data_IF_171855097716
#
_entry.id   IF_171855097716
#
_cell.length_a   1.000
_cell.length_b   1.000
_cell.length_c   1.000
_cell.angle_alpha   90.00
_cell.angle_beta   90.00
_cell.angle_gamma   90.00
#
_symmetry.space_group_name_H-M   'P 1'
#
loop_
_entity.id
_entity.type
_entity.pdbx_description
1 polymer ?
#
# COMPACT_ATOMS: atom_id res chain seq x y z
N UNK A 1 -39.77 17.24 -19.90
CA UNK A 1 -39.86 15.68 -19.37
C UNK A 1 -38.70 14.69 -20.47
N UNK A 2 -38.09 14.86 -21.98
CA UNK A 2 -37.12 13.68 -21.73
C UNK A 2 -36.00 13.85 -21.56
N UNK A 3 -35.42 15.08 -20.88
CA UNK A 3 -34.20 15.01 -20.45
C UNK A 3 -34.32 14.49 -18.95
N UNK A 4 -35.16 14.28 -17.81
CA UNK A 4 -35.81 14.09 -16.72
C UNK A 4 -35.93 12.47 -16.89
N UNK A 5 -36.27 11.77 -17.59
CA UNK A 5 -36.52 10.26 -18.00
C UNK A 5 -34.85 9.82 -18.10
N UNK A 6 -34.14 11.05 -19.09
CA UNK A 6 -32.50 10.13 -19.78
C UNK A 6 -32.27 10.62 -18.23
N UNK A 7 -32.06 11.49 -17.56
CA UNK A 7 -31.33 11.19 -16.05
C UNK A 7 -31.37 10.43 -15.27
N UNK A 8 -32.59 10.14 -15.07
CA UNK A 8 -33.39 8.85 -14.16
C UNK A 8 -32.68 7.10 -14.90
N UNK A 9 -33.16 7.06 -15.96
CA UNK A 9 -32.00 6.12 -16.65
C UNK A 9 -30.69 5.92 -16.54
N UNK A 10 -30.20 7.04 -16.73
CA UNK A 10 -28.76 7.18 -16.47
C UNK A 10 -28.23 6.39 -15.01
N UNK A 11 -28.91 7.14 -14.29
CA UNK A 11 -29.12 7.06 -12.37
C UNK A 11 -29.34 5.38 -12.29
N UNK A 12 -30.23 4.83 -12.80
CA UNK A 12 -30.57 3.36 -13.10
C UNK A 12 -29.28 2.60 -13.18
N UNK A 13 -28.61 3.13 -14.25
CA UNK A 13 -27.41 2.00 -14.61
C UNK A 13 -26.32 2.64 -14.06
N UNK A 14 -26.14 3.22 -13.04
CA UNK A 14 -25.15 3.86 -12.05
C UNK A 14 -24.29 4.17 -12.75
N UNK A 15 -24.59 5.39 -14.05
CA UNK A 15 -23.94 6.48 -14.84
C UNK A 15 -23.97 7.73 -13.81
N UNK A 16 -24.23 7.78 -12.46
CA UNK A 16 -23.93 9.07 -11.83
C UNK A 16 -23.66 10.02 -12.24
N UNK A 17 -22.19 10.17 -12.55
CA UNK A 17 -21.38 11.21 -12.60
C UNK A 17 -21.29 11.99 -13.97
N UNK A 18 -22.10 10.85 -14.85
CA UNK A 18 -22.78 11.23 -16.44
C UNK A 18 -23.70 12.32 -16.57
N UNK A 19 -24.66 11.73 -15.61
CA UNK A 19 -26.02 12.42 -15.17
C UNK A 19 -25.97 13.60 -14.93
N UNK A 20 -25.21 14.12 -13.69
CA UNK A 20 -24.36 15.43 -13.26
C UNK A 20 -23.86 16.09 -14.51
N UNK A 21 -22.94 15.76 -15.60
CA UNK A 21 -22.57 16.39 -16.33
C UNK A 21 -23.48 16.34 -17.53
N UNK A 22 -24.49 15.68 -17.96
CA UNK A 22 -25.44 16.46 -18.84
C UNK A 22 -26.31 17.28 -17.73
N UNK A 23 -26.50 17.05 -16.71
CA UNK A 23 -27.52 18.69 -16.50
C UNK A 23 -26.75 19.34 -15.96
N UNK A 24 -25.22 19.81 -16.38
CA UNK A 24 -24.46 20.79 -16.25
C UNK A 24 -24.44 21.54 -17.48
N UNK A 25 -24.37 20.84 -18.77
CA UNK A 25 -24.52 20.77 -19.80
C UNK A 25 -25.53 21.34 -20.17
N UNK A 26 -26.57 20.78 -20.05
CA UNK A 26 -28.09 21.53 -20.14
C UNK A 26 -28.42 22.96 -19.45
N UNK A 27 -27.82 23.09 -18.53
CA UNK A 27 -27.85 24.69 -17.37
C UNK A 27 -26.71 25.48 -17.91
N UNK A 28 -25.55 24.76 -18.77
CA UNK A 28 -24.52 25.95 -19.21
C UNK A 28 -24.16 26.15 -20.42
N UNK A 29 -24.54 27.71 -20.97
CA UNK A 29 -24.10 27.97 -22.40
C UNK A 29 -22.52 27.66 -22.73
N UNK A 30 -21.70 27.29 -22.16
CA UNK A 30 -20.35 27.02 -22.24
C UNK A 30 -20.24 26.10 -22.88
N UNK A 31 -21.08 25.04 -22.96
CA UNK A 31 -20.75 23.98 -23.83
C UNK A 31 -21.79 23.83 -24.82
N UNK A 32 -22.13 24.86 -25.58
CA UNK A 32 -23.29 25.50 -26.64
C UNK A 32 -22.14 25.24 -27.79
N UNK A 33 -21.44 25.71 -28.07
CA UNK A 33 -19.81 25.70 -28.89
C UNK A 33 -19.41 24.69 -29.33
N UNK A 34 -19.92 23.31 -28.35
CA UNK A 34 -18.78 22.10 -28.50
C UNK A 34 -19.80 21.25 -29.60
N UNK A 35 -19.30 20.26 -30.19
CA UNK A 35 -19.66 19.46 -31.38
C UNK A 35 -20.66 18.35 -30.62
N UNK A 36 -21.32 17.54 -30.81
CA UNK A 36 -22.72 16.63 -30.20
C UNK A 36 -21.15 15.22 -29.25
N UNK A 37 -20.55 15.02 -30.02
CA UNK A 37 -19.32 14.31 -30.02
C UNK A 37 -18.14 14.51 -28.71
N UNK A 38 -17.91 15.74 -28.57
CA UNK A 38 -17.41 16.27 -27.55
C UNK A 38 -17.82 16.60 -26.25
N UNK A 39 -19.32 16.60 -26.59
CA UNK A 39 -19.91 16.97 -25.27
C UNK A 39 -20.37 15.78 -24.78
N UNK A 40 -20.06 14.55 -25.70
CA UNK A 40 -20.08 13.04 -25.12
C UNK A 40 -19.28 12.92 -24.75
N UNK A 41 -17.89 12.75 -24.89
CA UNK A 41 -16.91 12.99 -24.73
C UNK A 41 -16.64 12.79 -23.50
N UNK A 42 -16.88 14.02 -23.08
CA UNK A 42 -16.73 15.23 -21.95
C UNK A 42 -17.49 14.80 -20.64
N UNK A 43 -18.83 13.77 -21.08
CA UNK A 43 -19.81 13.26 -20.07
C UNK A 43 -19.01 11.64 -19.93
N UNK A 44 -18.58 11.39 -20.56
CA UNK A 44 -18.00 9.60 -20.50
C UNK A 44 -16.72 10.12 -19.76
N UNK A 45 -15.77 10.59 -20.10
CA UNK A 45 -14.62 10.65 -19.31
C UNK A 45 -15.08 11.37 -17.53
N UNK A 46 -16.27 12.30 -17.45
CA UNK A 46 -16.23 12.45 -15.77
C UNK A 46 -16.79 11.28 -15.41
N UNK A 47 -17.89 10.23 -16.01
CA UNK A 47 -17.88 9.10 -15.26
C UNK A 47 -17.11 7.88 -15.22
N UNK A 48 -16.33 7.86 -16.50
CA UNK A 48 -14.82 7.17 -16.04
C UNK A 48 -14.07 7.33 -14.37
N UNK A 49 -13.68 9.06 -15.00
CA UNK A 49 -13.08 9.78 -13.71
C UNK A 49 -13.72 9.17 -12.47
N UNK A 50 -14.63 9.11 -12.31
CA UNK A 50 -15.49 9.23 -10.77
C UNK A 50 -15.60 7.57 -10.87
N UNK A 51 -15.70 6.49 -11.76
CA UNK A 51 -15.45 5.39 -11.16
C UNK A 51 -14.13 4.36 -10.88
N UNK A 52 -12.95 5.71 -11.86
CA UNK A 52 -11.46 5.27 -10.98
C UNK A 52 -10.88 5.52 -9.49
N UNK A 53 -11.73 6.92 -9.54
CA UNK A 53 -11.50 7.42 -8.04
C UNK A 53 -12.47 6.71 -6.68
N UNK A 54 -13.88 6.26 -7.54
CA UNK A 54 -14.04 5.08 -6.11
C UNK A 54 -13.28 3.77 -6.17
N UNK A 55 -13.11 3.22 -6.91
CA UNK A 55 -12.08 1.80 -7.23
C UNK A 55 -10.67 2.61 -6.72
N UNK A 56 -10.31 3.66 -6.21
CA UNK A 56 -9.25 4.07 -5.67
C UNK A 56 -9.40 4.07 -4.04
N UNK A 57 -10.61 4.67 -4.13
CA UNK A 57 -11.09 5.21 -2.77
C UNK A 57 -11.39 3.82 -1.88
N UNK A 58 -11.86 2.61 -2.47
CA UNK A 58 -12.15 1.32 -1.99
C UNK A 58 -11.10 0.56 -1.38
N UNK A 59 -10.32 0.54 -2.75
CA UNK A 59 -8.73 -0.39 -2.35
C UNK A 59 -7.42 0.49 -1.03
N UNK A 60 -7.61 1.64 -1.13
CA UNK A 60 -7.07 2.80 0.12
C UNK A 60 -7.81 1.97 1.45
N UNK A 61 -8.92 2.39 1.40
CA UNK A 61 -9.45 1.78 2.69
C UNK A 61 -9.27 0.13 3.00
N UNK A 62 -9.55 -0.41 2.05
CA UNK A 62 -9.07 -2.05 2.22
C UNK A 62 -7.71 -1.94 2.83
N UNK A 63 -7.00 -1.27 2.01
CA UNK A 63 -5.44 -1.48 1.95
C UNK A 63 -4.81 -0.97 4.06
N UNK A 64 -5.87 -0.20 4.50
CA UNK A 64 -5.67 0.01 6.07
C UNK A 64 -4.10 0.88 6.09
N UNK A 65 -3.42 1.43 4.93
CA UNK A 65 -2.25 2.28 5.51
C UNK A 65 -2.10 3.05 6.39
N UNK A 66 -1.04 3.02 7.55
CA UNK A 66 -1.05 3.68 8.98
C UNK A 66 -1.03 4.96 8.47
N UNK A 67 -0.42 5.76 7.66
CA UNK A 67 -0.37 7.17 7.17
C UNK A 67 -1.04 7.19 6.29
N UNK A 68 -2.52 7.46 6.30
CA UNK A 68 -3.40 7.86 5.01
C UNK A 68 -2.97 8.72 4.09
N UNK A 69 -2.04 9.99 4.23
CA UNK A 69 -1.57 10.78 3.65
C UNK A 69 0.04 10.43 2.90
N UNK A 70 0.22 8.98 2.63
CA UNK A 70 1.68 9.19 2.55
C UNK A 70 1.54 8.56 1.03
N UNK A 71 2.26 9.79 0.84
CA UNK A 71 2.34 9.34 -1.35
C UNK A 71 4.09 9.44 -1.53
N UNK A 72 4.10 8.84 -2.76
CA UNK A 72 5.83 8.92 -2.92
C UNK A 72 6.84 10.28 -3.36
N UNK A 73 5.47 10.79 -3.93
CA UNK A 73 5.36 12.27 -4.74
C UNK A 73 6.15 13.33 -3.34
N UNK A 74 5.72 13.09 -1.84
CA UNK A 74 6.28 13.55 -0.92
C UNK A 74 7.21 12.89 -0.02
N UNK A 75 7.87 11.88 -0.58
CA UNK A 75 8.72 11.33 0.04
C UNK A 75 10.11 12.77 -0.47
N UNK A 76 11.36 12.90 1.41
CA UNK A 76 11.73 13.40 1.32
C UNK A 76 13.29 13.14 1.18
N UNK A 77 13.64 12.86 0.11
CA UNK A 77 15.13 13.05 -0.38
C UNK A 77 16.31 14.07 0.08
N UNK A 78 16.26 14.83 0.78
CA UNK A 78 17.20 15.80 1.09
C UNK A 78 17.61 15.18 2.68
N UNK A 79 17.21 14.28 3.02
CA UNK A 79 17.70 13.54 4.38
C UNK A 79 18.61 12.93 4.49
N UNK A 80 20.03 13.06 4.63
CA UNK A 80 20.96 11.76 4.67
C UNK A 80 20.90 10.79 5.09
N UNK A 81 19.91 9.84 4.26
CA UNK A 81 19.58 8.17 4.92
C UNK A 81 19.86 7.59 3.75
N UNK A 82 20.63 7.60 2.78
CA UNK A 82 20.83 6.41 2.04
C UNK A 82 19.97 6.48 0.80
N UNK A 83 18.56 6.82 1.06
CA UNK A 83 17.37 6.80 0.02
C UNK A 83 17.71 7.36 -1.17
N UNK A 84 17.98 6.82 -2.79
CA UNK A 84 18.49 6.98 -3.89
C UNK A 84 16.86 7.71 -4.58
N UNK A 85 16.84 8.61 -4.76
CA UNK A 85 15.60 8.87 -5.52
C UNK A 85 14.97 8.30 -7.22
N UNK A 86 16.29 7.76 -7.90
CA UNK A 86 15.74 7.11 -8.54
C UNK A 86 15.75 5.64 -8.64
N UNK A 87 15.64 5.05 -7.54
CA UNK A 87 15.32 3.62 -6.87
C UNK A 87 13.39 3.78 -6.18
N UNK A 88 13.39 4.76 -6.13
CA UNK A 88 11.75 4.46 -5.10
C UNK A 88 11.49 5.28 -6.99
N UNK A 89 11.98 6.10 -7.88
CA UNK A 89 11.04 6.44 -8.64
C UNK A 89 11.00 4.86 -10.00
N UNK A 90 11.92 4.29 -9.81
CA UNK A 90 11.92 2.79 -10.58
C UNK A 90 10.44 2.11 -9.90
N UNK A 91 10.97 2.04 -8.56
CA UNK A 91 10.07 0.84 -7.93
C UNK A 91 8.22 1.67 -7.69
N UNK A 92 8.13 2.59 -7.65
CA UNK A 92 7.31 3.43 -8.11
C UNK A 92 6.24 3.09 -9.31
N UNK A 93 7.17 2.42 -10.67
CA UNK A 93 6.48 2.08 -11.25
C UNK A 93 5.37 0.89 -10.95
N UNK A 94 5.89 0.07 -10.00
CA UNK A 94 4.91 -1.05 -9.38
C UNK A 94 5.17 -2.24 -10.29
N UNK A 95 5.94 -2.63 -11.75
CA UNK A 95 6.68 -3.55 -12.15
C UNK A 95 7.11 -4.99 -11.22
N UNK A 96 7.69 -4.38 -9.98
CA UNK A 96 8.09 -5.51 -9.22
C UNK A 96 6.89 -6.14 -8.42
N UNK A 97 5.72 -5.60 -8.11
CA UNK A 97 4.19 -6.24 -8.30
C UNK A 97 3.66 -6.91 -9.24
N UNK A 98 4.12 -7.14 -10.03
CA UNK A 98 3.64 -7.81 -11.45
C UNK A 98 4.20 -8.65 -11.76
N UNK A 99 5.74 -8.57 -11.83
CA UNK A 99 6.86 -10.03 -11.71
C UNK A 99 7.02 -10.63 -10.10
N UNK A 100 5.95 -10.45 -8.99
CA UNK A 100 5.77 -11.16 -7.99
C UNK A 100 7.01 -11.08 -7.00
N UNK A 101 7.87 -9.94 -6.93
CA UNK A 101 9.37 -9.98 -6.64
C UNK A 101 9.31 -9.30 -4.89
N UNK A 102 9.79 -9.35 -4.21
CA UNK A 102 9.35 -8.59 -3.14
C UNK A 102 9.95 -7.50 -2.99
N UNK A 103 9.79 -6.76 -2.01
CA UNK A 103 10.80 -5.24 -1.40
C UNK A 103 10.60 -5.14 0.21
N UNK A 104 12.27 -5.04 0.23
CA UNK A 104 12.79 -4.94 1.71
C UNK A 104 13.06 -3.64 2.03
N UNK A 105 12.63 -3.27 3.38
CA UNK A 105 13.19 -1.77 3.34
C UNK A 105 13.74 -1.99 5.23
N UNK A 106 14.80 -1.94 5.19
CA UNK A 106 15.53 -1.92 6.69
C UNK A 106 15.95 -0.81 7.31
N UNK A 107 16.40 -0.95 8.06
CA UNK A 107 17.34 0.41 8.69
C UNK A 107 16.73 0.43 10.20
N UNK A 108 17.29 2.13 11.35
CA UNK A 108 17.14 2.36 12.56
C UNK A 108 15.54 2.87 12.34
N UNK A 109 15.51 2.53 13.98
CA UNK A 109 13.94 3.31 14.14
C UNK A 109 13.89 5.23 13.94
N UNK A 110 12.72 4.91 13.69
CA UNK A 110 12.16 6.88 13.56
C UNK A 110 12.99 7.62 11.72
N UNK A 111 13.26 6.43 10.75
CA UNK A 111 14.41 7.16 9.99
C UNK A 111 13.21 6.84 8.45
N UNK A 112 11.83 6.65 9.06
CA UNK A 112 10.84 6.79 7.80
C UNK A 112 10.24 5.56 7.34
N UNK A 113 10.95 4.29 7.26
CA UNK A 113 10.51 2.71 6.86
C UNK A 113 8.76 2.83 6.48
N UNK A 114 8.40 3.05 8.23
CA UNK A 114 6.56 2.97 7.88
C UNK A 114 6.16 3.99 7.21
N UNK A 115 6.62 4.75 6.77
CA UNK A 115 5.71 5.79 5.51
C UNK A 115 6.26 5.83 4.48
N UNK A 116 7.41 5.06 4.11
CA UNK A 116 7.81 4.77 3.01
C UNK A 116 6.97 3.50 2.35
N UNK A 117 6.81 2.39 3.38
CA UNK A 117 5.94 1.39 3.04
C UNK A 117 4.65 1.68 2.84
N UNK A 118 3.91 2.47 3.57
CA UNK A 118 2.36 3.15 3.38
C UNK A 118 3.13 4.30 1.75
N UNK A 119 3.56 4.94 1.52
CA UNK A 119 3.50 5.00 0.14
C UNK A 119 3.37 4.49 -0.89
N UNK A 120 4.54 3.41 -0.53
CA UNK A 120 4.52 2.30 -1.91
C UNK A 120 2.67 1.65 -1.56
N UNK A 121 2.08 0.80 -0.76
CA UNK A 121 1.13 0.73 -0.47
C UNK A 121 -0.32 1.72 -1.18
N UNK A 122 -0.04 2.87 -1.20
CA UNK A 122 -0.80 3.82 -1.74
C UNK A 122 -0.85 3.91 -3.23
N UNK A 123 0.48 3.75 -3.76
CA UNK A 123 1.18 3.69 -5.34
C UNK A 123 0.48 2.67 -6.17
N UNK A 124 0.63 1.50 -4.74
CA UNK A 124 -0.37 0.28 -5.83
C UNK A 124 -1.16 0.34 -5.91
N UNK A 125 -2.01 0.37 -4.61
CA UNK A 125 -3.64 0.88 -5.04
C UNK A 125 -3.74 1.90 -6.15
N UNK A 126 -3.34 3.08 -6.54
CA UNK A 126 -3.45 3.89 -7.39
C UNK A 126 -2.79 2.81 -9.23
N UNK A 127 -2.64 2.39 -8.83
CA UNK A 127 -1.67 1.68 -10.11
C UNK A 127 -2.57 0.10 -10.48
N UNK A 128 -3.30 0.14 -9.61
CA UNK A 128 -4.88 -1.02 -9.48
C UNK A 128 -4.90 -2.55 -8.66
N UNK A 129 -3.38 -2.28 -8.50
CA UNK A 129 -3.16 -3.18 -7.30
C UNK A 129 -4.39 -3.33 -6.30
N UNK A 130 -4.73 -4.43 -5.70
CA UNK A 130 -4.97 -4.70 -4.23
C UNK A 130 -3.76 -5.26 -3.33
N UNK A 131 -4.15 -4.52 -2.23
CA UNK A 131 -3.10 -3.69 -1.08
C UNK A 131 -3.52 -3.84 0.03
N UNK A 132 -2.92 -4.22 1.23
CA UNK A 132 -2.66 -4.62 2.85
C UNK A 132 -1.71 -4.19 3.40
N UNK A 133 -1.39 -3.08 3.89
CA UNK A 133 -0.48 -3.07 5.13
C UNK A 133 -0.98 -3.44 6.38
N UNK A 134 0.35 -3.93 7.13
CA UNK A 134 -0.21 -4.02 8.45
C UNK A 134 1.28 -4.58 9.07
N UNK A 135 1.02 -3.97 10.55
CA UNK A 135 2.05 -4.71 11.61
C UNK A 135 1.94 -5.96 12.06
N UNK A 136 3.30 -6.47 11.81
CA UNK A 136 3.56 -7.99 12.21
C UNK A 136 2.94 -8.60 13.33
N UNK A 137 2.89 -7.75 14.45
CA UNK A 137 2.24 -7.95 15.70
C UNK A 137 0.73 -8.43 15.49
N UNK A 138 0.06 -7.22 15.00
CA UNK A 138 -0.96 -7.26 14.18
C UNK A 138 -1.42 -8.38 13.33
N UNK A 139 -0.73 -8.89 12.54
CA UNK A 139 -1.13 -9.47 11.86
C UNK A 139 -1.14 -11.31 12.26
N UNK A 140 -0.23 -11.12 13.56
CA UNK A 140 -0.29 -12.57 14.17
C UNK A 140 -1.54 -12.34 15.40
N UNK A 141 -1.61 -11.42 15.50
CA UNK A 141 -2.90 -11.62 16.41
C UNK A 141 -3.73 -11.99 15.85
N UNK A 142 -4.29 -11.34 14.72
CA UNK A 142 -5.42 -11.46 13.59
C UNK A 142 -5.29 -13.34 13.05
N UNK A 143 -4.05 -13.89 13.30
CA UNK A 143 -4.27 -15.17 12.94
C UNK A 143 -4.40 -16.04 14.23
N UNK A 144 -3.84 -15.71 15.14
CA UNK A 144 -4.45 -16.65 16.82
C UNK A 144 -6.00 -16.63 16.39
N UNK A 145 -6.61 -15.08 16.70
CA UNK A 145 -7.76 -15.17 16.93
C UNK A 145 -8.50 -16.41 15.28
N UNK A 146 -8.05 -16.42 14.23
CA UNK A 146 -8.66 -17.01 13.18
C UNK A 146 -8.80 -18.55 13.67
N UNK A 147 -7.47 -18.54 14.25
CA UNK A 147 -7.46 -19.89 14.67
C UNK A 147 -8.97 -20.85 16.05
N UNK A 148 -8.32 -19.11 16.48
CA UNK A 148 -10.10 -19.47 17.67
C UNK A 148 -11.09 -19.62 17.04
N UNK A 149 -11.49 -18.86 16.40
CA UNK A 149 -13.21 -18.71 15.88
C UNK A 149 -13.23 -19.47 14.62
N UNK A 150 -12.28 -20.27 13.95
CA UNK A 150 -12.29 -21.37 13.00
C UNK A 150 -12.15 -20.03 11.51
N UNK A 151 -11.93 -18.85 11.38
CA UNK A 151 -11.23 -18.24 10.33
C UNK A 151 -10.25 -18.10 9.64
N UNK A 152 -9.16 -19.01 10.30
CA UNK A 152 -7.98 -19.21 9.66
C UNK A 152 -7.84 -19.23 8.40
N UNK A 153 -8.28 -20.57 7.82
CA UNK A 153 -8.12 -20.89 6.47
C UNK A 153 -8.63 -19.59 5.39
N UNK A 154 -10.11 -19.08 5.83
CA UNK A 154 -10.03 -17.88 5.34
C UNK A 154 -9.22 -16.42 5.18
N UNK A 155 -8.56 -16.10 5.89
CA UNK A 155 -7.63 -15.46 6.47
C UNK A 155 -6.72 -15.43 5.53
N UNK A 156 -6.38 -16.45 5.84
CA UNK A 156 -5.14 -16.78 4.92
C UNK A 156 -5.10 -17.29 3.36
N UNK A 157 -6.55 -17.14 2.87
CA UNK A 157 -6.60 -17.04 1.60
C UNK A 157 -6.61 -16.17 1.15
N UNK A 158 -7.42 -15.02 2.01
CA UNK A 158 -7.84 -13.38 1.36
C UNK A 158 -6.03 -13.29 1.88
N UNK A 159 -5.37 -12.94 2.33
CA UNK A 159 -3.53 -13.04 2.13
C UNK A 159 -2.76 -13.35 1.39
N UNK A 160 -3.19 -14.08 0.52
CA UNK A 160 -2.66 -15.33 -0.21
C UNK A 160 -3.07 -14.61 -1.83
N UNK A 161 -4.46 -13.89 -1.65
CA UNK A 161 -4.98 -13.47 -2.75
C UNK A 161 -4.44 -12.00 -2.90
N UNK A 162 -3.59 -11.07 -2.33
CA UNK A 162 -3.55 -9.58 -2.64
C UNK A 162 -2.03 -9.87 -2.88
N UNK A 163 -2.33 -8.78 -4.24
CA UNK A 163 -1.20 -8.32 -5.07
C UNK A 163 -0.11 -7.56 -4.47
N UNK A 164 -0.14 -7.39 -3.14
CA UNK A 164 0.78 -6.77 -2.42
C UNK A 164 0.23 -6.96 -0.88
N UNK A 165 1.14 -7.45 0.19
CA UNK A 165 1.18 -7.53 1.46
C UNK A 165 2.35 -6.73 2.04
N UNK A 166 1.68 -5.86 2.76
CA UNK A 166 3.15 -5.09 3.30
C UNK A 166 3.39 -5.46 4.81
N UNK A 167 4.18 -5.81 5.24
CA UNK A 167 4.37 -6.17 6.54
C UNK A 167 5.26 -5.10 7.29
N UNK A 168 4.93 -4.42 8.32
CA UNK A 168 5.72 -3.19 9.54
C UNK A 168 6.13 -3.64 10.32
N UNK A 169 7.03 -3.25 10.85
CA UNK A 169 7.80 -3.64 12.60
C UNK A 169 8.03 -5.33 12.60
N UNK A 170 8.85 -5.29 11.07
CA UNK A 170 9.33 -6.69 11.05
C UNK A 170 10.21 -7.22 12.17
N UNK A 171 10.04 -8.26 12.87
CA UNK A 171 10.60 -9.49 13.73
C UNK A 171 11.33 -8.15 14.71
N UNK A 172 10.29 -7.27 15.32
CA UNK A 172 10.68 -6.53 16.82
C UNK A 172 10.75 -7.52 17.85
N UNK A 173 10.39 -8.35 18.17
CA UNK A 173 10.93 -9.44 19.03
C UNK A 173 10.28 -10.39 18.78
N UNK A 174 10.91 -11.61 19.72
CA UNK A 174 11.70 -13.00 19.39
C UNK A 174 9.88 -13.93 19.27
N UNK A 175 9.84 -14.70 18.10
CA UNK A 175 8.99 -15.30 17.77
C UNK A 175 8.29 -16.20 18.55
N UNK A 176 7.23 -16.59 18.90
CA UNK A 176 6.97 -17.91 19.56
C UNK A 176 6.55 -19.07 18.59
N UNK A 177 6.71 -20.35 19.09
CA UNK A 177 6.72 -21.85 17.80
C UNK A 177 5.42 -21.58 16.76
N UNK A 178 4.34 -20.91 17.14
CA UNK A 178 2.30 -21.31 16.74
C UNK A 178 2.93 -19.66 15.65
N UNK A 179 3.67 -18.78 16.10
CA UNK A 179 3.83 -17.45 15.52
C UNK A 179 4.59 -17.59 14.78
N UNK A 180 5.98 -18.80 14.81
CA UNK A 180 6.45 -18.68 13.18
C UNK A 180 5.91 -19.81 12.60
N UNK A 181 5.65 -21.19 12.57
CA UNK A 181 4.65 -21.78 11.73
C UNK A 181 3.43 -20.96 11.08
N UNK A 182 3.09 -19.97 11.43
CA UNK A 182 2.02 -19.47 10.95
C UNK A 182 2.56 -18.34 9.84
N UNK A 183 3.71 -17.28 10.19
CA UNK A 183 4.57 -16.86 9.46
C UNK A 183 5.03 -17.83 8.37
N UNK A 184 5.83 -18.52 8.71
CA UNK A 184 5.98 -19.29 7.52
C UNK A 184 4.88 -19.84 6.27
N UNK A 185 3.43 -20.09 6.66
CA UNK A 185 2.48 -20.44 6.04
C UNK A 185 1.72 -19.25 5.00
N UNK A 186 2.02 -17.91 6.12
CA UNK A 186 1.76 -16.77 5.06
C UNK A 186 2.66 -16.45 3.82
N UNK A 187 4.04 -16.85 4.49
CA UNK A 187 4.94 -16.42 3.25
C UNK A 187 4.75 -17.45 2.18
N UNK A 188 4.63 -18.82 2.65
CA UNK A 188 4.73 -19.82 1.58
C UNK A 188 3.61 -19.54 0.44
N UNK A 189 2.48 -19.55 0.96
CA UNK A 189 1.49 -19.26 0.33
C UNK A 189 1.31 -18.00 -0.57
N UNK A 190 2.68 -17.06 -0.45
CA UNK A 190 2.54 -15.81 -1.26
C UNK A 190 3.70 -15.93 -2.34
N UNK A 191 4.90 -16.78 -2.04
CA UNK A 191 6.10 -17.16 -2.43
C UNK A 191 5.56 -17.37 -3.90
N UNK A 192 6.40 -16.36 -4.80
CA UNK A 192 5.89 -16.93 -6.57
C UNK A 192 4.94 -16.44 -7.16
N UNK A 193 3.87 -16.00 -6.28
CA UNK A 193 2.51 -15.82 -6.05
C UNK A 193 2.02 -14.10 -6.10
N UNK A 194 2.68 -13.80 -5.22
CA UNK A 194 2.09 -12.29 -4.86
C UNK A 194 3.20 -11.65 -4.07
N UNK A 195 3.44 -10.53 -4.56
CA UNK A 195 4.54 -9.55 -4.04
C UNK A 195 4.53 -9.11 -2.36
N UNK A 196 5.29 -9.20 -1.50
CA UNK A 196 5.52 -8.78 -0.31
C UNK A 196 6.50 -7.80 0.31
N UNK A 197 5.91 -6.84 0.88
CA UNK A 197 6.91 -5.70 1.20
C UNK A 197 7.05 -5.93 2.37
N UNK A 198 7.69 -5.81 3.03
CA UNK A 198 8.95 -6.27 4.28
C UNK A 198 9.45 -5.06 4.94
N UNK A 199 9.34 -4.04 5.96
CA UNK A 199 9.46 -2.96 6.60
C UNK A 199 10.29 -3.10 7.93
N UNK A 200 11.65 -3.33 8.72
CA UNK A 200 12.30 -3.88 9.59
C UNK A 200 13.22 -2.80 9.95
N UNK A 201 13.84 -3.43 11.36
CA UNK A 201 14.49 -2.06 12.01
C UNK A 201 15.87 -3.08 11.57
N UNK A 202 16.11 -4.52 11.76
CA UNK A 202 17.44 -5.94 11.68
C UNK A 202 17.53 -5.87 10.08
N UNK A 203 18.72 -5.84 9.94
CA UNK A 203 19.00 -6.05 8.87
C UNK A 203 18.96 -7.55 8.90
N UNK A 204 18.55 -7.97 7.19
CA UNK A 204 18.62 -9.15 6.77
C UNK A 204 19.91 -10.19 7.55
N UNK A 205 20.74 -9.88 7.36
CA UNK A 205 21.63 -10.66 8.35
C UNK A 205 21.19 -11.23 9.29
N UNK A 206 20.18 -10.56 10.41
CA UNK A 206 19.92 -11.21 11.63
C UNK A 206 18.74 -11.78 11.88
N UNK A 207 18.06 -12.25 10.88
CA UNK A 207 16.50 -12.59 10.80
C UNK A 207 16.84 -13.85 11.26
N UNK A 208 18.10 -15.11 10.83
CA UNK A 208 17.87 -16.14 11.15
C UNK A 208 18.23 -16.01 13.22
N UNK A 209 18.77 -15.50 13.25
CA UNK A 209 19.02 -15.24 14.73
C UNK A 209 17.76 -15.01 15.62
N UNK A 210 16.46 -14.01 14.95
CA UNK A 210 15.54 -13.81 15.92
C UNK A 210 14.64 -14.64 15.13
N UNK A 211 14.60 -15.36 14.48
CA UNK A 211 13.36 -16.29 14.01
C UNK A 211 13.41 -17.43 15.04
N UNK A 212 14.48 -17.94 14.96
CA UNK A 212 15.41 -18.83 16.47
C UNK A 212 15.05 -20.11 16.00
N UNK A 213 14.21 -20.86 14.82
CA UNK A 213 14.35 -22.31 14.44
C UNK A 213 14.93 -22.01 13.27
N UNK A 214 15.88 -23.09 12.90
CA UNK A 214 17.22 -22.92 11.64
C UNK A 214 15.87 -23.04 10.73
N UNK A 215 15.07 -24.28 10.34
CA UNK A 215 14.80 -24.48 9.01
C UNK A 215 13.47 -23.75 8.49
N UNK A 216 12.93 -22.80 9.62
CA UNK A 216 11.92 -22.34 9.58
C UNK A 216 12.29 -20.60 8.86
N UNK A 217 13.84 -20.67 9.86
CA UNK A 217 14.20 -19.05 9.33
C UNK A 217 14.96 -19.30 7.64
N UNK A 218 15.45 -20.71 7.67
CA UNK A 218 15.26 -20.91 6.01
C UNK A 218 14.47 -20.62 5.17
N UNK A 219 13.59 -21.68 5.74
CA UNK A 219 12.47 -21.03 4.72
C UNK A 219 11.25 -19.51 4.79
N UNK A 220 11.60 -18.97 5.62
CA UNK A 220 11.27 -17.90 5.52
C UNK A 220 12.26 -16.64 4.57
N UNK A 221 13.33 -16.93 5.06
CA UNK A 221 14.40 -16.60 4.20
C UNK A 221 14.83 -16.40 2.82
N UNK A 222 14.79 -17.80 2.20
CA UNK A 222 14.49 -18.53 1.10
C UNK A 222 13.53 -17.39 -0.37
N UNK A 223 12.98 -17.96 0.92
CA UNK A 223 10.94 -17.05 0.07
C UNK A 223 11.28 -15.54 -0.16
N UNK A 224 11.77 -14.59 0.39
CA UNK A 224 11.39 -13.29 1.10
C UNK A 224 12.36 -12.90 0.28
N UNK A 225 14.00 -13.38 0.34
CA UNK A 225 15.23 -12.62 -0.12
C UNK A 225 15.66 -12.71 -1.36
N UNK A 226 15.28 -14.32 -2.23
CA UNK A 226 15.54 -14.81 -3.51
C UNK A 226 15.40 -13.62 -4.59
N UNK A 227 13.55 -13.36 -4.81
CA UNK A 227 13.78 -11.89 -6.06
C UNK A 227 13.50 -10.91 -4.92
N UNK A 228 14.61 -10.28 -3.88
CA UNK A 228 14.24 -8.89 -3.29
C UNK A 228 14.76 -8.33 -3.70
N UNK A 229 13.83 -6.82 -4.08
CA UNK A 229 14.20 -5.40 -4.21
C UNK A 229 14.83 -5.10 -2.93
N UNK A 230 15.88 -4.07 -2.69
CA UNK A 230 16.37 -3.64 -1.12
C UNK A 230 16.70 -1.82 -1.19
N UNK A 231 16.17 -1.65 -0.23
CA UNK A 231 16.01 -0.20 0.43
C UNK A 231 16.52 -0.24 1.65
N UNK A 232 18.02 -0.06 1.71
CA UNK A 232 18.60 0.18 3.49
C UNK A 232 19.14 1.41 3.76
N UNK A 233 17.99 1.67 4.64
CA UNK A 233 18.35 3.41 4.84
C UNK A 233 18.94 3.25 5.99
N UNK A 234 20.23 4.18 6.61
CA UNK A 234 20.95 4.59 7.31
C UNK A 234 20.82 6.07 7.87
N UNK A 235 21.06 6.06 9.43
CA UNK A 235 21.78 7.67 9.57
C UNK A 235 20.38 8.44 10.51
N UNK A 236 20.21 9.14 11.22
CA UNK A 236 19.39 9.83 12.52
C UNK A 236 17.99 9.17 12.43
N UNK A 237 17.70 9.62 13.69
CA UNK A 237 15.96 9.89 13.37
C UNK A 237 15.33 11.11 12.72
N UNK A 238 14.45 10.95 12.26
CA UNK A 238 13.93 11.68 11.86
C UNK A 238 12.88 12.67 12.49
N UNK A 239 12.69 12.07 13.70
CA UNK A 239 11.40 12.49 14.93
C UNK A 239 12.15 13.41 15.80
N UNK A 240 13.83 13.45 15.57
CA UNK A 240 14.74 14.42 16.63
C UNK A 240 14.84 15.69 16.23
N UNK A 241 15.05 15.79 14.33
CA UNK A 241 14.88 16.60 13.76
C UNK A 241 13.35 17.79 14.21
N UNK A 242 12.35 17.18 14.48
CA UNK A 242 11.55 17.98 14.86
C UNK A 242 10.97 18.30 16.32
N UNK A 243 11.77 17.79 17.47
CA UNK A 243 11.32 18.27 18.10
C UNK A 243 12.95 19.29 18.85
N UNK A 244 13.66 19.61 18.61
CA UNK A 244 14.10 21.34 18.93
C UNK A 244 13.24 22.17 19.30
N UNK A 245 12.69 22.76 20.77
CA UNK A 245 12.26 23.86 20.88
C UNK A 245 13.19 24.78 20.03
N UNK A 246 12.57 26.02 19.21
CA UNK A 246 13.68 26.86 19.43
C UNK A 246 13.99 27.92 20.71
N UNK A 247 15.23 27.86 21.28
CA UNK A 247 15.68 28.98 22.49
C UNK A 247 15.56 29.57 22.12
N UNK A 248 14.87 29.87 22.79
CA UNK A 248 14.14 31.35 23.46
C UNK A 248 15.67 32.28 23.50
N UNK A 249 15.68 33.20 22.82
CA UNK A 249 17.50 33.91 23.85
C UNK A 249 16.79 35.25 24.41
N UNK A 250 16.80 34.57 25.90
CA UNK A 250 17.19 35.73 26.67
C UNK A 250 18.21 36.45 26.35
N UNK A 251 17.98 37.84 26.17
CA UNK A 251 18.85 39.42 26.38
C UNK A 251 18.09 40.48 27.40
#
# INVERSE_FOLDING_TARGET
>A
MLNVQTMEKMNEMKLSAMAEAFEQQLSSGEHAKLSFEERIGLMVDCEWTAREQRKLTRRLRAAKPRYKSASLEDVDFKHPRGLKRQQVLSLGSCSWIQDRHNLLITGPTGIGKSYLACAFVERACRRGFTARYVRMSRLLHEIAIGRGDGSYTRLLTRLAKLDLLAIDDWMLAPLRDAERRDLVEVIEDRAECAATLIAGQLPVTDWHSVIGDPNQADAICDRLLHNAHRIVLKGPSKRQTKTAPATADKT
#
